data_IF_018030713335
#
_entry.id   IF_018030713335
#
_cell.length_a   1.000
_cell.length_b   1.000
_cell.length_c   1.000
_cell.angle_alpha   90.00
_cell.angle_beta   90.00
_cell.angle_gamma   90.00
#
_symmetry.space_group_name_H-M   'P 1'
#
loop_
_entity.id
_entity.type
_entity.pdbx_description
1 polymer ?
#
# COMPACT_ATOMS: atom_id res chain seq x y z
N UNK A 1 -10.95 23.97 1.58
CA UNK A 1 -11.06 23.00 0.01
C UNK A 1 -11.74 21.60 0.61
N UNK A 2 -12.93 21.43 0.52
CA UNK A 2 -13.24 20.35 0.75
C UNK A 2 -12.86 19.01 0.20
N UNK A 3 -12.13 18.12 0.73
CA UNK A 3 -11.58 16.86 0.27
C UNK A 3 -12.45 16.23 -0.64
N UNK A 4 -12.46 16.54 -1.61
CA UNK A 4 -13.40 15.82 -3.03
C UNK A 4 -13.99 14.13 -2.51
N UNK A 5 -14.55 14.02 -2.50
CA UNK A 5 -14.99 12.57 -2.05
C UNK A 5 -14.49 11.78 -3.52
N UNK A 6 -13.62 10.63 -2.83
CA UNK A 6 -12.44 9.87 -4.05
C UNK A 6 -13.60 9.28 -5.09
N UNK A 7 -14.54 8.46 -4.03
CA UNK A 7 -15.45 7.80 -4.88
C UNK A 7 -16.01 8.76 -5.95
N UNK A 8 -16.32 9.68 -6.12
CA UNK A 8 -16.83 10.64 -6.92
C UNK A 8 -16.02 10.85 -8.38
N UNK A 9 -14.75 11.33 -7.70
CA UNK A 9 -13.69 11.10 -8.46
C UNK A 9 -13.45 10.13 -9.61
N UNK A 10 -13.36 8.90 -9.00
CA UNK A 10 -13.07 7.33 -9.68
C UNK A 10 -14.23 7.60 -10.73
N UNK A 11 -15.48 7.46 -10.12
CA UNK A 11 -16.49 7.51 -11.29
C UNK A 11 -16.88 8.26 -11.96
N UNK A 12 -16.40 9.58 -11.92
CA UNK A 12 -16.31 10.87 -13.21
C UNK A 12 -14.86 9.74 -14.02
N UNK A 13 -14.29 9.60 -13.56
CA UNK A 13 -12.99 8.82 -14.24
C UNK A 13 -13.47 7.89 -15.39
N UNK A 14 -13.79 6.71 -14.65
CA UNK A 14 -14.74 5.59 -15.07
C UNK A 14 -15.20 5.84 -16.55
N UNK A 15 -16.44 7.08 -16.38
CA UNK A 15 -17.20 7.06 -17.39
C UNK A 15 -16.05 7.90 -18.59
N UNK A 16 -15.32 9.29 -17.98
CA UNK A 16 -14.37 9.53 -19.45
C UNK A 16 -13.58 8.05 -20.47
N UNK A 17 -12.97 7.71 -19.15
CA UNK A 17 -12.19 6.43 -20.01
C UNK A 17 -12.97 5.43 -20.64
N UNK A 18 -14.81 5.27 -20.57
CA UNK A 18 -15.56 4.56 -21.45
C UNK A 18 -15.91 5.55 -22.20
N UNK A 19 -16.15 6.47 -22.68
CA UNK A 19 -16.72 7.40 -23.68
C UNK A 19 -15.27 7.61 -24.43
N UNK A 20 -13.94 7.48 -24.28
CA UNK A 20 -12.64 7.98 -24.88
C UNK A 20 -12.89 6.50 -25.49
N UNK A 21 -13.41 5.47 -25.41
CA UNK A 21 -12.71 4.11 -25.74
C UNK A 21 -13.66 4.01 -27.07
N UNK A 22 -15.31 4.60 -26.71
CA UNK A 22 -16.31 4.67 -27.58
C UNK A 22 -16.06 5.89 -28.66
N UNK A 23 -15.83 6.55 -28.13
CA UNK A 23 -15.21 7.89 -29.56
C UNK A 23 -13.91 7.24 -30.44
N UNK A 24 -13.09 6.50 -30.20
CA UNK A 24 -12.51 6.22 -31.13
C UNK A 24 -12.88 5.08 -31.96
N UNK A 25 -13.97 4.34 -31.05
CA UNK A 25 -14.76 2.67 -31.95
C UNK A 25 -16.00 4.22 -33.04
N UNK A 26 -16.11 5.02 -32.88
CA UNK A 26 -17.03 5.99 -33.34
C UNK A 26 -16.21 6.51 -34.62
N UNK A 27 -15.13 7.19 -34.19
CA UNK A 27 -14.24 7.56 -35.13
C UNK A 27 -13.68 6.08 -35.93
N UNK A 28 -13.74 5.59 -35.72
CA UNK A 28 -13.46 4.07 -36.55
C UNK A 28 -13.99 3.97 -37.96
N UNK A 29 -15.64 3.57 -36.84
CA UNK A 29 -16.58 3.41 -37.90
C UNK A 29 -17.32 4.37 -39.03
N UNK A 30 -17.25 5.66 -38.74
CA UNK A 30 -17.37 6.65 -39.27
C UNK A 30 -16.15 7.06 -40.38
N UNK A 31 -14.89 6.86 -40.16
CA UNK A 31 -13.41 6.83 -41.22
C UNK A 31 -13.73 5.96 -42.15
N UNK A 32 -14.26 4.65 -41.98
CA UNK A 32 -14.02 3.54 -42.59
C UNK A 32 -15.39 3.78 -43.50
N UNK A 33 -16.78 4.07 -42.95
CA UNK A 33 -17.42 4.36 -43.74
C UNK A 33 -17.58 5.59 -45.07
N UNK A 34 -16.78 6.48 -44.99
CA UNK A 34 -16.41 7.66 -45.50
C UNK A 34 -15.12 7.33 -46.47
N UNK A 35 -14.56 6.06 -46.25
CA UNK A 35 -13.22 5.88 -47.13
C UNK A 35 -13.67 5.43 -48.77
N UNK A 36 -14.67 4.99 -49.22
CA UNK A 36 -15.14 4.87 -50.21
C UNK A 36 -15.45 6.09 -50.76
N UNK A 37 -15.38 7.51 -50.10
CA UNK A 37 -15.50 9.19 -50.11
C UNK A 37 -14.58 10.12 -50.71
N UNK A 38 -13.60 9.57 -49.42
CA UNK A 38 -12.51 10.35 -49.35
C UNK A 38 -11.24 9.59 -48.85
N UNK A 39 -10.67 9.32 -49.79
CA UNK A 39 -9.03 8.43 -49.37
C UNK A 39 -8.21 8.49 -48.27
N UNK A 40 -8.05 9.77 -47.84
CA UNK A 40 -7.08 9.64 -46.76
C UNK A 40 -8.05 9.77 -45.57
N UNK A 41 -9.42 9.04 -45.05
CA UNK A 41 -10.08 8.63 -44.20
C UNK A 41 -9.68 7.26 -44.07
N UNK A 42 -8.56 6.66 -45.06
CA UNK A 42 -8.05 5.07 -44.45
C UNK A 42 -6.87 5.33 -43.54
N UNK A 43 -6.44 6.39 -43.32
CA UNK A 43 -5.10 6.90 -42.41
C UNK A 43 -5.82 7.20 -41.06
N UNK A 44 -7.16 7.71 -40.90
CA UNK A 44 -8.23 8.13 -39.86
C UNK A 44 -8.44 6.80 -39.03
N UNK A 45 -8.85 5.96 -39.93
CA UNK A 45 -9.05 4.41 -40.11
C UNK A 45 -8.14 3.50 -39.29
N UNK A 46 -7.30 3.70 -39.84
CA UNK A 46 -5.95 2.85 -39.16
C UNK A 46 -5.62 3.20 -37.97
N UNK A 47 -5.90 4.43 -37.71
CA UNK A 47 -5.45 5.16 -36.30
C UNK A 47 -5.95 4.70 -35.38
N UNK A 48 -7.47 4.71 -35.56
CA UNK A 48 -8.63 4.85 -35.15
C UNK A 48 -8.69 3.19 -34.77
N UNK A 49 -8.81 2.62 -35.56
CA UNK A 49 -8.72 1.04 -35.58
C UNK A 49 -7.78 0.53 -34.46
N UNK A 50 -6.25 0.89 -34.46
CA UNK A 50 -5.02 0.32 -33.51
C UNK A 50 -5.87 0.99 -32.39
N UNK A 51 -5.81 2.09 -32.36
CA UNK A 51 -6.54 3.05 -31.09
C UNK A 51 -7.10 2.15 -30.00
N UNK A 52 -8.36 1.88 -31.14
CA UNK A 52 -9.56 0.80 -30.23
C UNK A 52 -8.69 -0.39 -29.41
N UNK A 53 -7.97 -1.56 -30.59
CA UNK A 53 -7.46 -2.49 -30.08
C UNK A 53 -6.83 -2.12 -28.89
N UNK A 54 -5.68 -1.09 -28.75
CA UNK A 54 -5.18 -0.66 -27.78
C UNK A 54 -5.70 -0.52 -26.68
N UNK A 55 -6.84 0.04 -26.50
CA UNK A 55 -8.00 0.26 -25.61
C UNK A 55 -8.06 -0.79 -25.07
N UNK A 56 -8.90 -1.82 -25.77
CA UNK A 56 -9.08 -3.17 -25.58
C UNK A 56 -8.61 -3.80 -24.91
N UNK A 57 -7.09 -3.58 -25.36
CA UNK A 57 -5.98 -4.90 -24.59
C UNK A 57 -5.41 -4.13 -23.03
N UNK A 58 -5.72 -3.15 -23.09
CA UNK A 58 -5.47 -2.37 -21.81
C UNK A 58 -6.74 -3.29 -20.76
N UNK A 59 -7.54 -2.74 -20.99
CA UNK A 59 -9.25 -3.12 -20.33
C UNK A 59 -8.73 -4.77 -20.19
N UNK A 60 -8.37 -5.81 -21.00
CA UNK A 60 -8.44 -6.72 -20.49
C UNK A 60 -6.87 -6.86 -18.99
N UNK A 61 -6.35 -6.06 -19.43
CA UNK A 61 -4.54 -6.57 -18.19
C UNK A 61 -5.43 -6.00 -17.15
N UNK A 62 -6.12 -4.58 -17.03
CA UNK A 62 -6.89 -4.19 -15.83
C UNK A 62 -7.67 -4.69 -15.34
N UNK A 63 -8.66 -5.50 -16.48
CA UNK A 63 -9.67 -6.62 -15.81
C UNK A 63 -9.02 -7.83 -15.39
N UNK A 64 -8.14 -8.49 -15.58
CA UNK A 64 -7.68 -9.67 -15.27
C UNK A 64 -6.18 -8.91 -14.15
N UNK A 65 -6.39 -7.95 -13.91
CA UNK A 65 -5.62 -8.20 -12.45
C UNK A 65 -6.34 -7.76 -11.05
N UNK A 66 -7.65 -7.63 -11.29
CA UNK A 66 -8.71 -7.82 -10.26
C UNK A 66 -9.64 -8.98 -10.28
N UNK A 67 -9.81 -9.16 -12.03
CA UNK A 67 -11.44 -10.04 -11.66
C UNK A 67 -11.19 -10.95 -12.73
N UNK A 68 -12.33 -11.42 -13.24
CA UNK A 68 -12.61 -12.67 -14.15
C UNK A 68 -13.30 -11.87 -15.62
N UNK A 69 -12.57 -11.38 -16.41
CA UNK A 69 -13.46 -10.72 -17.93
C UNK A 69 -14.36 -11.57 -17.99
N UNK A 70 -15.28 -10.69 -18.47
CA UNK A 70 -16.56 -11.40 -18.57
C UNK A 70 -17.64 -12.33 -17.81
N UNK A 71 -16.89 -12.43 -16.47
CA UNK A 71 -17.15 -13.51 -15.95
C UNK A 71 -16.37 -14.97 -16.04
N UNK A 72 -15.97 -14.97 -16.75
CA UNK A 72 -14.91 -16.06 -17.86
C UNK A 72 -13.87 -16.61 -16.33
N UNK A 73 -13.48 -17.98 -15.83
CA UNK A 73 -13.08 -18.30 -14.98
C UNK A 73 -11.54 -18.81 -15.97
N UNK A 74 -10.78 -18.15 -16.46
CA UNK A 74 -9.43 -18.22 -17.63
C UNK A 74 -8.65 -18.57 -16.79
N UNK A 75 -7.63 -18.86 -16.73
CA UNK A 75 -6.41 -19.56 -16.15
C UNK A 75 -5.42 -18.24 -16.07
N UNK A 76 -5.20 -17.36 -15.38
CA UNK A 76 -4.00 -16.55 -14.64
C UNK A 76 -4.72 -15.25 -15.05
N UNK A 77 -6.09 -15.61 -14.84
CA UNK A 77 -7.02 -14.23 -14.24
C UNK A 77 -7.30 -13.80 -13.06
N UNK A 78 -7.51 -12.71 -12.73
CA UNK A 78 -7.99 -12.48 -11.56
C UNK A 78 -6.41 -12.49 -10.30
N UNK A 79 -5.79 -11.93 -10.83
CA UNK A 79 -4.19 -11.88 -10.32
C UNK A 79 -4.52 -11.86 -8.79
N UNK A 80 -4.36 -10.67 -8.26
CA UNK A 80 -4.35 -10.14 -7.14
C UNK A 80 -5.58 -10.96 -6.16
N UNK A 81 -6.90 -11.02 -6.50
CA UNK A 81 -7.78 -11.93 -5.12
C UNK A 81 -7.17 -13.65 -5.42
N UNK A 82 -6.20 -14.16 -6.68
CA UNK A 82 -6.10 -15.25 -6.94
C UNK A 82 -4.64 -15.54 -5.93
N UNK A 83 -3.62 -14.45 -5.89
CA UNK A 83 -2.28 -14.49 -5.08
C UNK A 83 -2.32 -13.85 -3.85
N UNK A 84 -4.07 -13.86 -3.37
CA UNK A 84 -3.71 -13.10 -1.64
C UNK A 84 -3.23 -13.35 -0.71
N UNK A 85 -3.24 -14.62 -0.25
CA UNK A 85 -2.73 -15.39 0.81
C UNK A 85 -0.93 -15.32 0.51
N UNK A 86 -0.26 -15.26 -0.64
CA UNK A 86 1.05 -15.45 -1.18
C UNK A 86 1.28 -14.30 -0.47
N UNK A 87 0.36 -12.93 -1.30
CA UNK A 87 0.51 -11.88 -0.87
C UNK A 87 0.39 -11.37 0.62
N UNK A 88 0.26 -12.18 1.10
CA UNK A 88 -0.48 -11.61 2.94
C UNK A 88 1.12 -12.07 3.67
N UNK A 89 1.26 -13.56 3.02
CA UNK A 89 2.88 -14.00 3.94
C UNK A 89 3.84 -12.65 3.41
N UNK A 90 4.16 -12.90 2.03
CA UNK A 90 5.06 -11.85 1.34
C UNK A 90 5.56 -10.39 2.05
N UNK A 91 3.86 -9.87 2.61
CA UNK A 91 3.87 -8.65 3.29
C UNK A 91 4.30 -8.80 5.01
N UNK A 92 3.85 -9.23 5.21
CA UNK A 92 4.46 -10.31 6.83
C UNK A 92 5.73 -10.52 6.99
N UNK A 93 6.24 -11.23 6.10
CA UNK A 93 7.97 -11.45 6.04
C UNK A 93 8.28 -9.65 5.59
N UNK A 94 7.96 -8.94 4.45
CA UNK A 94 8.73 -7.57 4.39
C UNK A 94 8.52 -6.88 5.43
N UNK A 95 7.24 -6.98 6.45
CA UNK A 95 7.37 -5.98 7.41
C UNK A 95 7.92 -6.17 8.90
N UNK A 96 8.24 -7.54 9.05
CA UNK A 96 9.21 -8.10 10.21
C UNK A 96 10.32 -7.98 9.41
N UNK A 97 10.92 -7.90 8.14
CA UNK A 97 12.62 -7.94 7.93
C UNK A 97 12.55 -6.40 8.09
N UNK A 98 12.18 -5.94 6.61
CA UNK A 98 12.44 -4.66 6.74
C UNK A 98 11.78 -3.33 7.29
N UNK A 99 10.70 -3.45 8.11
CA UNK A 99 9.79 -1.95 8.87
C UNK A 99 10.33 -2.40 10.59
N UNK A 100 10.23 -3.45 10.80
CA UNK A 100 10.48 -3.88 12.40
C UNK A 100 12.45 -4.08 12.13
N UNK A 101 12.94 -3.25 12.05
CA UNK A 101 14.58 -4.08 12.56
C UNK A 101 15.17 -3.57 14.00
N UNK A 102 15.82 -4.89 14.33
CA UNK A 102 16.40 -4.09 15.80
C UNK A 102 17.25 -2.98 15.92
N UNK A 103 17.54 -1.98 14.72
CA UNK A 103 18.07 -0.60 14.90
C UNK A 103 17.31 0.15 15.25
N UNK A 104 15.83 0.19 14.45
CA UNK A 104 14.68 0.80 14.28
C UNK A 104 14.01 0.92 15.59
N UNK A 105 13.55 -0.46 15.81
CA UNK A 105 13.64 -0.34 17.20
C UNK A 105 14.10 0.15 18.35
N UNK A 106 15.29 0.11 18.59
CA UNK A 106 16.45 0.31 19.53
C UNK A 106 16.38 1.64 19.74
N UNK A 107 16.59 2.41 18.26
CA UNK A 107 16.46 3.72 17.98
C UNK A 107 15.04 4.63 18.80
N UNK A 108 13.87 4.02 18.62
CA UNK A 108 12.42 4.56 19.08
C UNK A 108 12.50 4.38 20.43
N UNK A 109 13.02 3.16 20.93
CA UNK A 109 13.30 3.06 22.36
C UNK A 109 13.74 3.94 23.04
N UNK A 110 14.98 4.51 22.34
CA UNK A 110 15.42 5.62 23.08
C UNK A 110 15.10 7.31 23.14
N UNK A 111 14.73 7.27 21.72
CA UNK A 111 13.51 8.87 21.33
C UNK A 111 12.58 8.46 21.93
N UNK A 112 12.41 7.30 22.91
CA UNK A 112 10.77 7.78 23.65
C UNK A 112 11.55 7.33 25.56
N UNK A 113 12.48 7.62 25.71
CA UNK A 113 12.85 8.11 27.18
C UNK A 113 12.30 6.80 27.82
N UNK A 114 12.20 5.76 28.66
CA UNK A 114 11.34 5.07 28.97
C UNK A 114 11.92 5.42 30.25
N UNK A 115 12.76 5.09 30.73
CA UNK A 115 13.49 5.65 31.90
C UNK A 115 13.52 6.66 32.53
N UNK A 116 13.19 7.84 31.93
CA UNK A 116 12.63 9.43 32.58
C UNK A 116 11.31 9.03 32.25
N UNK A 117 10.87 8.60 31.60
CA UNK A 117 9.46 8.41 31.93
C UNK A 117 8.56 7.20 33.33
N UNK A 118 9.48 6.32 33.22
CA UNK A 118 9.64 6.05 34.44
C UNK A 118 9.94 6.57 35.96
N UNK A 119 10.62 7.22 35.33
CA UNK A 119 11.34 8.02 37.16
C UNK A 119 10.41 9.57 36.94
N UNK A 120 9.57 9.96 35.88
CA UNK A 120 8.85 10.71 36.00
C UNK A 120 7.05 10.47 36.63
N UNK A 121 6.78 9.08 36.57
CA UNK A 121 5.81 8.49 36.94
C UNK A 121 5.93 8.00 38.52
N UNK A 122 7.05 7.40 39.30
CA UNK A 122 7.70 7.58 40.20
C UNK A 122 7.47 8.29 41.25
N UNK A 123 8.00 9.21 40.62
CA UNK A 123 7.70 10.49 41.88
C UNK A 123 6.77 11.26 41.95
N UNK A 124 5.57 10.67 41.63
CA UNK A 124 4.09 10.93 42.30
C UNK A 124 4.00 9.65 43.06
N UNK A 125 3.57 10.67 44.28
CA UNK A 125 3.07 9.32 45.57
C UNK A 125 2.38 8.66 45.58
N UNK A 126 1.23 8.73 44.47
CA UNK A 126 -0.10 8.40 44.07
C UNK A 126 0.41 6.54 43.57
N UNK A 127 1.58 6.85 42.74
CA UNK A 127 1.99 5.68 41.84
C UNK A 127 2.84 4.79 42.60
N UNK A 128 3.62 5.40 43.82
CA UNK A 128 4.11 4.75 44.61
C UNK A 128 3.49 4.22 45.64
N UNK A 129 2.30 4.26 45.83
CA UNK A 129 1.63 3.47 46.66
C UNK A 129 0.62 2.25 46.01
N UNK A 130 0.81 2.20 44.51
CA UNK A 130 0.16 1.68 43.80
C UNK A 130 1.51 0.36 43.41
N UNK A 131 2.76 1.08 43.36
CA UNK A 131 4.08 0.09 42.94
C UNK A 131 3.82 -1.19 44.96
N UNK A 132 3.85 -0.38 45.77
CA UNK A 132 3.75 -0.65 47.24
C UNK A 132 2.30 -1.89 47.45
N UNK A 133 1.19 -1.31 46.51
CA UNK A 133 -0.27 -2.20 47.02
C UNK A 133 0.18 -3.64 46.10
N UNK A 134 0.48 -3.28 44.90
CA UNK A 134 0.59 -4.98 44.28
C UNK A 134 1.46 -5.68 44.40
N UNK A 135 2.55 -5.02 45.45
CA UNK A 135 3.82 -6.24 45.78
C UNK A 135 3.78 -5.93 47.71
N UNK A 136 2.97 -7.10 48.06
CA UNK A 136 3.04 -6.63 49.62
C UNK A 136 4.04 -7.41 50.12
N UNK A 137 5.20 -8.09 49.99
CA UNK A 137 6.32 -8.74 50.17
C UNK A 137 7.58 -7.50 50.00
N UNK A 138 7.51 -6.27 49.39
CA UNK A 138 7.72 -5.02 48.97
C UNK A 138 7.30 -3.85 50.41
N UNK A 139 6.31 -4.02 51.38
CA UNK A 139 5.60 -3.13 51.94
C UNK A 139 6.37 -2.69 53.54
N UNK A 140 7.89 -3.09 52.97
CA UNK A 140 8.72 -1.92 54.24
C UNK A 140 8.66 -1.49 54.24
N UNK A 141 8.83 -0.52 55.24
CA UNK A 141 8.93 1.30 55.39
C UNK A 141 9.82 1.79 54.39
N UNK A 142 11.10 1.02 54.61
CA UNK A 142 12.18 1.71 53.58
C UNK A 142 12.29 1.19 51.81
N UNK A 143 10.94 0.82 51.45
CA UNK A 143 10.82 0.66 50.16
C UNK A 143 10.13 2.22 49.41
N UNK A 144 8.88 3.14 50.37
CA UNK A 144 9.07 4.21 49.59
C UNK A 144 10.25 5.38 49.57
N UNK A 145 10.67 5.24 50.91
CA UNK A 145 12.03 5.62 50.58
C UNK A 145 12.97 5.54 48.75
N UNK A 146 13.18 4.15 48.69
CA UNK A 146 13.79 3.62 47.78
C UNK A 146 13.33 3.83 46.25
N UNK A 147 11.66 4.04 46.06
CA UNK A 147 11.18 4.25 45.04
C UNK A 147 11.48 5.66 44.85
N UNK A 148 11.12 6.47 45.61
CA UNK A 148 11.27 7.80 45.70
C UNK A 148 12.64 8.66 45.47
N UNK A 149 14.08 7.24 45.66
CA UNK A 149 15.12 7.81 45.22
C UNK A 149 15.31 7.16 44.16
N UNK A 150 15.48 6.49 43.63
CA UNK A 150 14.95 5.84 41.88
C UNK A 150 14.69 6.91 41.30
N UNK A 151 13.37 7.46 41.40
CA UNK A 151 12.60 8.32 40.66
C UNK A 151 13.51 9.66 40.94
N UNK A 152 13.95 10.25 42.02
CA UNK A 152 14.94 11.43 41.53
C UNK A 152 16.09 10.75 40.98
N UNK A 153 16.96 9.77 40.90
CA UNK A 153 18.00 9.13 40.46
C UNK A 153 17.79 9.60 38.74
N UNK A 154 16.39 8.92 39.12
CA UNK A 154 16.17 8.88 37.24
C UNK A 154 15.47 10.00 36.51
N UNK A 155 15.83 11.12 37.37
CA UNK A 155 15.49 12.86 36.93
C UNK A 155 16.64 13.37 37.00
N UNK A 156 17.49 13.36 37.76
CA UNK A 156 18.66 14.01 38.04
C UNK A 156 20.18 13.60 37.34
N UNK A 157 19.92 12.44 36.83
CA UNK A 157 21.73 11.75 36.51
C UNK A 157 20.95 11.66 35.04
N UNK A 158 21.21 12.60 33.87
CA UNK A 158 21.26 12.04 32.56
C UNK A 158 21.55 11.27 31.89
N UNK A 159 22.71 10.26 33.00
CA UNK A 159 23.89 9.75 32.25
C UNK A 159 23.32 8.40 32.65
N UNK A 160 23.31 7.98 33.79
CA UNK A 160 22.10 6.93 34.43
C UNK A 160 20.98 6.52 33.47
N UNK A 161 20.03 7.71 33.44
CA UNK A 161 19.02 7.33 32.62
C UNK A 161 19.11 7.06 30.95
N UNK A 162 20.71 7.43 29.89
CA UNK A 162 20.77 7.01 28.92
C UNK A 162 21.23 5.86 28.43
N UNK A 163 22.10 5.56 29.97
CA UNK A 163 22.34 3.82 29.85
C UNK A 163 21.36 3.30 30.15
N UNK A 164 20.55 3.00 30.86
CA UNK A 164 18.94 2.68 30.77
C UNK A 164 18.63 2.54 29.73
N UNK A 165 18.27 3.40 28.80
CA UNK A 165 17.58 3.16 28.00
C UNK A 165 18.66 2.59 26.88
N UNK A 166 19.53 2.95 27.08
CA UNK A 166 20.77 2.34 25.48
C UNK A 166 20.19 0.41 26.11
N UNK A 167 20.28 0.43 27.49
CA UNK A 167 20.01 -1.33 27.65
C UNK A 167 18.91 -1.51 27.70
N UNK A 168 17.65 -1.12 27.41
CA UNK A 168 16.63 -1.12 27.31
C UNK A 168 16.25 -1.41 25.78
N UNK A 169 16.77 -0.48 24.85
CA UNK A 169 16.58 -0.58 23.57
C UNK A 169 17.93 -1.84 22.97
N UNK A 170 19.21 -1.86 23.50
CA UNK A 170 19.51 -2.89 23.00
C UNK A 170 18.68 -4.26 23.28
N UNK A 171 17.74 -4.58 24.57
CA UNK A 171 17.01 -5.61 24.97
C UNK A 171 15.98 -6.03 23.63
N UNK A 172 15.43 -4.37 23.75
CA UNK A 172 14.11 -4.67 22.36
C UNK A 172 14.83 -5.14 21.23
N UNK A 173 15.59 -4.59 20.94
CA UNK A 173 16.22 -4.94 19.32
C UNK A 173 16.44 -6.11 19.79
N UNK A 174 17.44 -7.05 20.03
CA UNK A 174 17.81 -8.37 20.22
C UNK A 174 16.00 -9.59 20.52
N UNK A 175 14.83 -9.09 21.41
CA UNK A 175 13.86 -9.27 21.62
C UNK A 175 13.15 -9.36 19.61
N UNK A 176 13.14 -8.50 19.23
CA UNK A 176 12.62 -8.16 17.91
C UNK A 176 13.65 -9.24 17.26
N UNK A 177 14.66 -8.88 17.19
CA UNK A 177 15.32 -10.23 15.95
C UNK A 177 15.15 -11.58 16.08
N UNK A 178 14.90 -11.92 17.30
CA UNK A 178 14.70 -13.55 18.04
C UNK A 178 13.40 -13.26 17.71
N UNK A 179 12.23 -13.03 17.63
CA UNK A 179 10.39 -12.95 17.48
C UNK A 179 10.11 -12.60 15.70
N UNK A 180 11.52 -11.99 15.04
CA UNK A 180 11.24 -11.64 13.69
C UNK A 180 9.96 -12.80 13.13
N UNK A 181 10.68 -13.62 13.00
CA UNK A 181 9.58 -15.12 12.57
C UNK A 181 7.98 -15.11 13.17
N UNK A 182 8.14 -15.12 14.13
CA UNK A 182 6.61 -14.70 15.19
C UNK A 182 5.86 -14.04 14.72
N UNK A 183 6.36 -12.85 14.69
CA UNK A 183 5.43 -11.34 13.98
C UNK A 183 5.66 -11.28 12.66
N UNK A 184 6.37 -11.81 11.85
CA UNK A 184 5.97 -12.32 9.92
C UNK A 184 4.54 -13.12 10.02
N UNK A 185 5.04 -13.92 10.68
CA UNK A 185 3.49 -15.00 11.13
C UNK A 185 1.96 -14.16 11.69
N UNK A 186 2.35 -13.49 12.83
CA UNK A 186 1.04 -12.72 13.35
C UNK A 186 0.72 -11.39 11.93
N UNK A 187 1.65 -10.84 11.65
CA UNK A 187 1.34 -10.36 10.57
C UNK A 187 0.77 -10.86 9.22
N UNK A 188 0.88 -12.01 8.73
CA UNK A 188 0.42 -12.76 7.77
C UNK A 188 -0.81 -13.36 8.16
N UNK A 189 -1.35 -13.65 9.73
CA UNK A 189 -2.36 -14.09 9.97
C UNK A 189 -3.55 -12.91 9.86
N UNK A 190 -3.17 -12.21 10.34
CA UNK A 190 -4.19 -10.71 10.14
C UNK A 190 -4.38 -10.30 9.21
N UNK A 191 -3.23 -10.60 7.79
CA UNK A 191 -3.63 -10.06 6.71
C UNK A 191 -4.38 -10.88 5.55
N UNK A 192 -4.32 -12.49 6.24
CA UNK A 192 -5.06 -13.29 6.01
C UNK A 192 -6.61 -13.35 6.70
N UNK A 193 -6.64 -12.89 7.78
CA UNK A 193 -8.25 -12.44 8.35
C UNK A 193 -8.83 -11.46 7.03
N UNK A 194 -8.49 -10.69 6.67
CA UNK A 194 -8.85 -9.30 5.58
C UNK A 194 -9.63 -10.17 4.76
N UNK A 195 -11.37 -9.92 4.73
CA UNK A 195 -12.22 -10.24 3.59
C UNK A 195 -11.43 -10.32 2.10
N UNK A 196 -11.08 -11.21 1.33
CA UNK A 196 -11.27 -10.76 -0.32
C UNK A 196 -12.03 -9.78 -0.67
N UNK A 197 -13.07 -9.21 -0.41
CA UNK A 197 -13.80 -8.23 -1.26
C UNK A 197 -13.42 -6.84 -0.50
N UNK A 198 -12.94 -6.68 0.55
CA UNK A 198 -12.17 -5.51 0.89
C UNK A 198 -11.05 -5.10 0.74
N UNK A 199 -10.12 -5.96 0.74
CA UNK A 199 -8.65 -6.02 0.26
C UNK A 199 -8.61 -5.46 -1.43
N UNK A 200 -9.01 -6.30 -1.77
CA UNK A 200 -9.26 -6.14 -3.17
C UNK A 200 -9.89 -4.26 -3.69
N UNK A 201 -11.10 -4.41 -2.87
CA UNK A 201 -11.55 -2.83 -2.87
C UNK A 201 -10.29 -1.70 -2.33
N UNK A 202 -9.82 -2.26 -1.50
CA UNK A 202 -9.05 -1.15 -1.04
C UNK A 202 -8.22 -0.58 -1.98
N UNK A 203 -7.22 -1.40 -2.79
CA UNK A 203 -5.95 -1.34 -3.30
C UNK A 203 -6.63 -0.80 -4.70
N UNK A 204 -8.22 -2.05 -5.24
CA UNK A 204 -8.58 -0.69 -6.32
C UNK A 204 -8.80 0.28 -6.54
N UNK A 205 -9.15 1.39 -4.86
CA UNK A 205 -9.21 2.27 -5.27
C UNK A 205 -8.14 3.08 -5.06
N UNK A 206 -7.16 2.41 -4.24
CA UNK A 206 -5.98 3.04 -4.67
C UNK A 206 -5.57 3.30 -5.55
N UNK A 207 -5.06 2.30 -6.22
CA UNK A 207 -4.73 2.27 -7.89
C UNK A 207 -5.53 2.99 -9.35
N UNK A 208 -6.55 2.88 -8.59
CA UNK A 208 -7.96 2.86 -9.73
C UNK A 208 -7.42 4.58 -10.87
N UNK A 209 -7.18 5.98 -10.17
CA UNK A 209 -6.68 6.58 -11.26
C UNK A 209 -5.72 6.01 -11.90
N UNK A 210 -4.42 5.70 -11.55
CA UNK A 210 -3.08 5.56 -12.09
C UNK A 210 -3.27 4.75 -13.79
N UNK A 211 -4.02 3.27 -12.76
CA UNK A 211 -4.65 2.72 -14.19
C UNK A 211 -5.23 3.26 -15.36
N UNK A 212 -5.99 4.11 -15.05
CA UNK A 212 -6.80 4.69 -16.74
C UNK A 212 -5.93 5.87 -16.94
N UNK A 213 -4.53 6.21 -16.65
CA UNK A 213 -3.46 6.68 -17.38
C UNK A 213 -3.00 5.52 -18.70
N UNK A 214 -2.86 4.28 -17.93
CA UNK A 214 -2.23 3.15 -18.93
C UNK A 214 -3.27 3.05 -20.21
N UNK A 215 -4.64 3.34 -19.95
CA UNK A 215 -5.41 2.83 -21.02
C UNK A 215 -5.73 4.39 -22.39
N UNK A 216 -5.31 5.51 -21.57
CA UNK A 216 -5.10 6.64 -22.24
C UNK A 216 -3.89 6.69 -23.26
N UNK A 217 -3.23 6.09 -22.55
CA UNK A 217 -1.80 5.87 -23.27
C UNK A 217 -1.96 4.63 -24.35
N UNK A 218 -2.81 4.11 -23.79
CA UNK A 218 -2.63 2.38 -24.83
C UNK A 218 -3.51 2.60 -25.92
N UNK A 219 -4.35 3.81 -25.92
CA UNK A 219 -4.84 4.46 -27.13
C UNK A 219 -4.22 5.23 -27.80
N UNK A 220 -3.68 6.00 -27.24
CA UNK A 220 -2.62 6.30 -28.19
C UNK A 220 -1.54 6.21 -29.02
N UNK A 221 -1.10 5.41 -28.05
CA UNK A 221 0.31 4.57 -28.57
C UNK A 221 -0.34 3.28 -29.88
N UNK A 222 -1.54 2.77 -29.21
CA UNK A 222 -1.89 1.46 -30.47
C UNK A 222 -2.26 2.29 -31.48
N UNK A 223 -2.99 4.06 -31.78
CA UNK A 223 -3.40 4.62 -32.70
C UNK A 223 -1.92 5.15 -33.69
N UNK A 224 -0.79 5.72 -32.91
CA UNK A 224 0.08 5.92 -33.34
C UNK A 224 0.64 4.78 -34.15
N UNK A 225 1.04 3.70 -33.34
CA UNK A 225 1.32 2.54 -34.24
C UNK A 225 0.61 2.14 -35.66
N UNK A 226 -0.79 2.32 -34.93
CA UNK A 226 -1.10 1.99 -36.62
C UNK A 226 -1.50 2.88 -37.48
N UNK A 227 -1.02 4.02 -37.58
CA UNK A 227 -0.47 5.14 -38.30
C UNK A 227 0.93 4.58 -38.90
N UNK A 228 1.96 4.57 -38.14
CA UNK A 228 3.00 3.69 -38.79
C UNK A 228 2.86 2.50 -39.52
N UNK A 229 2.48 1.69 -39.31
CA UNK A 229 1.65 0.45 -40.01
C UNK A 229 1.36 0.76 -41.52
N UNK A 230 0.14 1.76 -41.33
CA UNK A 230 -0.39 2.42 -42.47
C UNK A 230 0.74 2.78 -43.60
N UNK A 231 1.20 3.90 -42.68
CA UNK A 231 2.27 4.21 -43.40
C UNK A 231 2.92 3.42 -44.18
N UNK A 232 3.62 2.65 -43.48
CA UNK A 232 4.51 1.84 -43.75
C UNK A 232 4.48 0.66 -45.11
N UNK A 233 2.84 0.25 -44.83
CA UNK A 233 2.02 -0.93 -45.88
C UNK A 233 2.22 -0.40 -47.53
N UNK A 234 1.79 1.50 -47.17
CA UNK A 234 1.74 1.95 -48.37
C UNK A 234 2.63 2.56 -48.96
N UNK A 235 3.93 2.41 -48.59
CA UNK A 235 5.19 2.90 -48.84
C UNK A 235 5.83 1.74 -49.70
N UNK A 236 5.88 0.66 -49.48
CA UNK A 236 6.44 -1.00 -49.70
C UNK A 236 5.31 -1.16 -50.76
N UNK A 237 4.14 -1.68 -50.41
CA UNK A 237 2.99 -1.67 -51.88
C UNK A 237 2.83 -0.52 -52.82
#
# INVERSE_FOLDING_TARGET
MAAADPERALARQKTLATALVLAAALLYVVSKALERRAPPMACVAAFAEAAVIGALADWYAVVALFRHPLGLKLPHTAIIPTNQARIADELGQFVAEHLVTAPRVAQKVVEADPAGAAGAWLAQRENQKLVSAEAPWLARPGLAFVLDEIARRLQRDPELRARLNAAIAARAGTLVERSRAELARLIADEAHAWDRGHAVRTIELAIGRDLQFVRVSGTLVGGLLGLAIYSLTRIVL
#
